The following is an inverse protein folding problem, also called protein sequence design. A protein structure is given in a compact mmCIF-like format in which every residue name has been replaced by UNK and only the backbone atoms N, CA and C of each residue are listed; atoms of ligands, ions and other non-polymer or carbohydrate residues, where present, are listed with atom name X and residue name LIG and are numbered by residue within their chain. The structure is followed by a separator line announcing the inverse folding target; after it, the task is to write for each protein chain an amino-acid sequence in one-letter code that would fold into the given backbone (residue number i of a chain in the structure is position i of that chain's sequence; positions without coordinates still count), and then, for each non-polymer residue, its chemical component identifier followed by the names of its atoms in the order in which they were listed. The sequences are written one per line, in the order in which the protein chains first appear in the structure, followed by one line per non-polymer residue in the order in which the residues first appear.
data_IF_372397134029
#
_entry.id   IF_372397134029
#
_cell.length_a   1.000
_cell.length_b   1.000
_cell.length_c   1.000
_cell.angle_alpha   90.00
_cell.angle_beta   90.00
_cell.angle_gamma   90.00
#
_symmetry.space_group_name_H-M   'P 1'
#
loop_
_entity.id
_entity.type
_entity.pdbx_description
1 polymer ?
#
# COMPACT_ATOMS: atom_id res chain seq x y z
N UNK A 1 -19.35 -2.34 -10.00
CA UNK A 1 -18.65 -1.37 -10.53
C UNK A 1 -19.50 -1.19 -11.86
N UNK A 2 -20.89 -0.27 -12.63
CA UNK A 2 -20.63 -0.18 -13.55
C UNK A 2 -19.60 0.35 -14.76
N UNK A 3 -19.53 -0.21 -16.01
CA UNK A 3 -18.29 0.11 -17.19
C UNK A 3 -18.39 1.00 -17.48
N UNK A 4 -18.01 2.30 -17.15
CA UNK A 4 -17.80 3.65 -17.73
C UNK A 4 -17.77 3.28 -19.16
N UNK A 5 -18.41 3.83 -20.27
CA UNK A 5 -18.63 3.94 -21.75
C UNK A 5 -16.93 4.62 -22.49
N UNK A 6 -16.77 4.09 -23.42
CA UNK A 6 -15.25 4.05 -23.91
C UNK A 6 -14.80 5.26 -24.15
N UNK A 7 -15.54 6.45 -24.66
CA UNK A 7 -15.56 7.80 -24.15
C UNK A 7 -15.17 8.42 -23.42
N UNK A 8 -15.62 8.47 -21.93
CA UNK A 8 -15.15 8.76 -20.75
C UNK A 8 -13.89 7.55 -20.39
N UNK A 9 -13.37 6.20 -20.67
CA UNK A 9 -12.36 6.19 -20.37
C UNK A 9 -11.07 7.10 -21.29
N UNK A 10 -11.29 6.65 -22.58
CA UNK A 10 -10.35 7.96 -23.28
C UNK A 10 -10.57 9.08 -23.16
N UNK A 11 -11.37 9.80 -22.40
CA UNK A 11 -11.04 11.24 -22.15
C UNK A 11 -10.21 11.69 -20.59
N UNK A 12 -9.83 10.41 -20.47
CA UNK A 12 -9.01 10.14 -18.88
C UNK A 12 -7.65 9.36 -19.06
N UNK A 13 -7.68 9.29 -20.44
CA UNK A 13 -6.43 8.69 -20.77
C UNK A 13 -4.85 9.87 -20.91
N UNK A 14 -4.63 9.53 -19.43
CA UNK A 14 -3.85 10.82 -18.79
C UNK A 14 -3.16 10.46 -17.86
N UNK A 15 -1.77 10.75 -17.05
CA UNK A 15 -1.83 10.89 -15.93
C UNK A 15 -2.63 11.96 -15.06
N UNK A 16 -2.28 11.61 -13.62
CA UNK A 16 -3.02 12.56 -12.94
C UNK A 16 -2.49 14.24 -12.73
N UNK A 17 -1.40 14.18 -13.07
CA UNK A 17 -1.07 16.25 -13.67
C UNK A 17 -1.86 16.40 -14.57
N UNK A 18 -1.70 15.75 -15.68
CA UNK A 18 -2.18 16.05 -16.84
C UNK A 18 -3.38 16.53 -16.78
N UNK A 19 -4.30 15.57 -16.05
CA UNK A 19 -5.66 15.69 -15.36
C UNK A 19 -6.31 16.71 -14.96
N UNK A 20 -5.38 17.36 -13.78
CA UNK A 20 -5.47 18.47 -12.86
C UNK A 20 -5.16 19.49 -13.86
N UNK A 21 -4.35 19.52 -15.01
CA UNK A 21 -4.17 20.77 -15.84
C UNK A 21 -5.17 21.06 -16.94
N UNK A 22 -5.67 19.91 -17.13
CA UNK A 22 -6.85 19.87 -18.20
C UNK A 22 -8.32 20.60 -17.25
N UNK A 23 -8.14 20.18 -15.94
CA UNK A 23 -9.08 20.99 -15.54
C UNK A 23 -8.38 22.13 -14.83
N UNK A 24 -7.85 22.85 -14.92
CA UNK A 24 -7.54 24.48 -14.39
C UNK A 24 -7.50 23.85 -12.44
N UNK A 25 -7.00 22.78 -12.41
CA UNK A 25 -6.97 22.19 -10.63
C UNK A 25 -5.36 22.30 -9.83
N UNK A 26 -4.51 22.74 -11.13
CA UNK A 26 -2.94 21.90 -10.82
C UNK A 26 -2.54 22.62 -9.28
N UNK A 27 -3.09 23.70 -8.73
CA UNK A 27 -3.12 24.48 -7.34
C UNK A 27 -3.10 23.51 -6.21
N UNK A 28 -4.10 22.11 -6.39
CA UNK A 28 -4.35 21.13 -5.47
C UNK A 28 -2.96 20.02 -5.70
N UNK A 29 -2.23 19.90 -6.51
CA UNK A 29 -0.75 19.17 -6.68
C UNK A 29 0.10 19.24 -5.07
N UNK A 30 -0.43 20.38 -4.44
CA UNK A 30 0.16 20.00 -2.91
C UNK A 30 -0.16 19.99 -2.17
N UNK A 31 -1.53 19.32 -2.21
CA UNK A 31 -2.16 18.64 -1.34
C UNK A 31 -2.01 17.03 -1.43
N UNK A 32 -2.04 16.82 -2.98
CA UNK A 32 -1.86 15.27 -3.41
C UNK A 32 -0.95 14.76 -3.31
N UNK A 33 0.50 15.43 -3.16
CA UNK A 33 1.79 14.93 -3.23
C UNK A 33 1.56 14.14 -1.88
N UNK A 34 1.97 14.95 -0.88
CA UNK A 34 1.61 14.07 0.88
C UNK A 34 0.52 13.14 0.69
N UNK A 35 -0.84 13.12 0.06
CA UNK A 35 -2.16 12.06 0.19
C UNK A 35 -1.53 10.91 -0.38
N UNK A 36 -0.83 10.96 -1.83
CA UNK A 36 -0.87 10.02 -2.69
C UNK A 36 0.08 9.32 -2.65
N UNK A 37 1.49 10.32 -2.91
CA UNK A 37 2.81 10.02 -3.24
C UNK A 37 3.81 9.51 -2.20
N UNK A 38 3.72 10.27 -1.11
CA UNK A 38 4.17 10.23 0.43
C UNK A 38 3.70 8.88 0.74
N UNK A 39 2.56 8.15 0.92
CA UNK A 39 2.01 7.13 1.39
C UNK A 39 2.31 5.93 0.13
N UNK A 40 2.85 6.20 -1.27
CA UNK A 40 3.58 4.85 -1.64
C UNK A 40 3.21 4.69 -2.85
N UNK A 41 1.89 5.88 -3.01
CA UNK A 41 1.03 5.51 -4.40
C UNK A 41 1.78 5.98 -5.82
N UNK A 42 3.27 5.95 -6.04
CA UNK A 42 3.91 6.58 -7.10
C UNK A 42 3.31 7.99 -7.26
N UNK A 43 4.62 8.73 -8.07
CA UNK A 43 4.50 9.99 -8.67
C UNK A 43 2.62 10.64 -9.50
N UNK A 44 2.48 11.50 -9.05
CA UNK A 44 0.74 12.04 -9.24
C UNK A 44 1.40 12.57 -11.16
N UNK A 45 2.63 12.62 -11.52
CA UNK A 45 2.73 12.79 -13.40
C UNK A 45 3.45 11.22 -13.92
N UNK A 46 2.94 10.35 -12.79
CA UNK A 46 3.39 8.75 -13.52
C UNK A 46 1.93 7.90 -13.18
N UNK A 47 1.18 8.85 -12.29
CA UNK A 47 -0.09 7.25 -11.79
C UNK A 47 -0.91 7.83 -12.71
N UNK A 48 -1.97 6.81 -13.40
CA UNK A 48 -3.28 7.15 -13.99
C UNK A 48 -4.24 8.33 -13.02
N UNK A 49 -4.77 9.17 -13.92
CA UNK A 49 -5.90 9.46 -13.37
C UNK A 49 -6.95 8.75 -12.83
N UNK A 50 -6.83 7.63 -13.42
CA UNK A 50 -7.78 6.84 -12.43
C UNK A 50 -7.89 6.41 -11.15
N UNK A 51 -6.76 5.52 -11.41
CA UNK A 51 -5.91 5.37 -9.74
C UNK A 51 -5.74 6.38 -8.92
N UNK A 52 -5.48 7.35 -9.30
CA UNK A 52 -5.87 8.74 -8.67
C UNK A 52 -7.16 9.20 -7.74
N UNK A 53 -8.17 9.24 -8.79
CA UNK A 53 -9.50 9.06 -8.45
C UNK A 53 -9.72 8.22 -7.62
N UNK A 54 -9.86 6.77 -7.56
CA UNK A 54 -10.43 5.65 -6.60
C UNK A 54 -9.76 6.07 -5.50
N UNK A 55 -8.21 6.74 -5.56
CA UNK A 55 -7.84 6.90 -3.91
C UNK A 55 -8.21 8.56 -3.02
N UNK A 56 -8.11 9.04 -4.20
CA UNK A 56 -8.15 10.56 -3.69
C UNK A 56 -9.91 11.29 -3.86
N UNK A 57 -10.73 10.41 -3.19
CA UNK A 57 -12.24 10.74 -3.23
C UNK A 57 -12.21 12.37 -2.65
N UNK A 58 -13.42 12.81 -2.90
CA UNK A 58 -13.68 13.99 -2.34
C UNK A 58 -14.15 13.40 -0.50
N UNK A 59 -14.46 12.25 -0.36
CA UNK A 59 -14.62 12.35 1.18
C UNK A 59 -13.20 12.01 2.09
N UNK A 60 -12.44 11.38 1.22
CA UNK A 60 -11.17 10.85 1.94
C UNK A 60 -10.48 12.49 1.97
N UNK A 61 -10.48 13.26 0.90
CA UNK A 61 -9.57 14.64 1.02
C UNK A 61 -10.24 15.79 2.12
N UNK A 62 -11.57 15.44 2.07
CA UNK A 62 -12.69 16.37 2.90
C UNK A 62 -12.09 16.23 4.31
N UNK A 63 -12.30 14.75 4.86
CA UNK A 63 -11.82 14.32 5.78
C UNK A 63 -10.21 14.48 6.64
N UNK A 64 -9.30 14.54 5.37
CA UNK A 64 -8.31 14.54 5.76
C UNK A 64 -7.74 16.50 6.22
N UNK A 65 -8.40 16.82 5.83
CA UNK A 65 -8.48 18.53 5.78
C UNK A 65 -9.49 18.99 7.25
N UNK A 66 -10.45 18.23 7.35
CA UNK A 66 -11.69 18.34 8.86
C UNK A 66 -11.02 17.99 9.42
N UNK A 67 -10.81 19.57 10.64
CA UNK A 67 -11.18 18.66 11.84
C UNK A 67 -12.52 18.53 12.78
N UNK A 68 -12.72 18.19 13.59
CA UNK A 68 -14.34 17.86 14.34
C UNK A 68 -14.12 18.74 15.13
N UNK A 69 -15.32 18.86 15.59
CA UNK A 69 -15.81 19.55 17.00
C UNK A 69 -15.43 20.27 17.97
N UNK A 70 -14.09 19.28 18.00
CA UNK A 70 -13.08 19.42 19.59
C UNK A 70 -12.13 19.75 19.00
N UNK A 71 -11.71 19.89 17.60
CA UNK A 71 -10.27 20.22 17.05
C UNK A 71 -9.18 19.28 16.37
N UNK A 72 -10.13 17.73 16.39
CA UNK A 72 -9.28 16.55 16.21
C UNK A 72 -9.41 16.29 15.45
N UNK A 73 -8.28 15.44 14.59
CA UNK A 73 -8.08 14.80 13.37
C UNK A 73 -8.88 14.11 12.92
N UNK A 74 -9.87 13.38 11.73
CA UNK A 74 -10.26 12.47 11.21
C UNK A 74 -10.12 11.26 10.77
N UNK A 75 -8.29 11.00 10.76
CA UNK A 75 -7.76 10.46 10.38
C UNK A 75 -7.27 9.98 12.11
N UNK A 76 -7.63 8.45 11.95
CA UNK A 76 -7.41 8.08 13.41
C UNK A 76 -6.52 6.66 13.15
N UNK A 77 -5.43 6.14 13.99
CA UNK A 77 -4.47 4.83 13.78
C UNK A 77 -5.16 3.66 15.03
N UNK A 78 -4.79 2.38 14.53
CA UNK A 78 -5.38 1.50 15.26
C UNK A 78 -3.84 1.32 16.58
N UNK A 79 -4.47 1.60 17.49
CA UNK A 79 -3.32 1.54 18.78
C UNK A 79 -2.78 0.47 18.58
N UNK A 80 -3.19 -0.74 18.59
CA UNK A 80 -3.05 -2.12 18.50
C UNK A 80 -2.23 -2.48 17.12
N UNK A 81 -2.27 -1.78 16.18
CA UNK A 81 -1.97 -2.23 14.67
C UNK A 81 -3.20 -2.68 13.76
N UNK A 82 -2.88 -3.02 12.55
CA UNK A 82 -3.22 -3.34 11.51
C UNK A 82 -3.83 -4.88 11.74
N UNK A 83 -2.00 -5.69 12.42
CA UNK A 83 -2.38 -6.97 12.35
C UNK A 83 -2.68 -7.73 13.63
N UNK A 84 -3.12 -6.86 14.50
CA UNK A 84 -3.94 -7.44 15.88
C UNK A 84 -5.01 -7.00 15.29
N UNK A 85 -6.17 -6.54 14.09
CA UNK A 85 -6.96 -6.58 13.85
C UNK A 85 -6.81 -7.61 12.77
N UNK A 86 -6.27 -8.51 12.50
CA UNK A 86 -6.50 -9.64 11.69
C UNK A 86 -6.16 -10.92 12.31
N UNK A 87 -5.56 -10.23 13.43
CA UNK A 87 -5.67 -11.57 14.33
C UNK A 87 -6.97 -12.13 15.21
N UNK A 88 -7.37 -10.65 15.70
CA UNK A 88 -8.23 -11.10 16.34
C UNK A 88 -9.50 -11.48 15.14
N UNK A 89 -9.83 -11.47 14.30
CA UNK A 89 -10.50 -11.80 13.33
C UNK A 89 -10.49 -13.25 13.07
N UNK A 90 -9.08 -13.84 12.41
CA UNK A 90 -8.77 -15.07 12.46
C UNK A 90 -9.44 -16.16 13.93
N UNK A 91 -8.92 -15.34 15.12
CA UNK A 91 -9.33 -15.89 16.46
C UNK A 91 -11.00 -16.18 16.68
N UNK A 92 -11.73 -15.13 16.25
CA UNK A 92 -13.25 -14.57 16.33
C UNK A 92 -13.82 -15.47 15.63
N UNK A 93 -13.16 -15.86 14.32
CA UNK A 93 -14.13 -16.75 12.85
C UNK A 93 -13.46 -18.04 12.99
N UNK A 94 -12.49 -18.52 13.51
CA UNK A 94 -12.11 -19.74 13.59
C UNK A 94 -11.67 -20.06 12.47
N UNK A 95 -10.92 -18.89 11.64
CA UNK A 95 -10.13 -19.33 10.67
C UNK A 95 -9.30 -20.21 9.87
N UNK A 96 -9.40 -20.86 8.86
CA UNK A 96 -8.01 -22.05 8.86
C UNK A 96 -7.08 -20.89 8.04
N UNK A 97 -6.07 -20.69 8.56
CA UNK A 97 -4.78 -19.81 8.28
C UNK A 97 -3.68 -20.62 8.19
N UNK A 98 -2.57 -20.98 7.86
CA UNK A 98 -1.79 -21.82 7.56
C UNK A 98 -0.77 -20.60 7.23
N UNK A 99 0.18 -20.89 8.11
CA UNK A 99 1.87 -20.10 8.01
C UNK A 99 2.53 -20.27 7.90
N UNK A 100 3.50 -20.10 7.06
CA UNK A 100 4.62 -21.25 6.70
C UNK A 100 4.35 -22.17 5.58
N UNK A 101 3.70 -21.57 5.08
CA UNK A 101 2.92 -22.86 4.15
C UNK A 101 3.20 -22.19 2.42
N UNK A 102 4.35 -22.03 1.66
CA UNK A 102 4.81 -21.40 0.43
C UNK A 102 3.89 -22.41 -0.53
N UNK A 103 2.88 -22.00 -1.04
CA UNK A 103 2.32 -22.42 -2.43
C UNK A 103 3.56 -22.44 -3.25
N UNK A 104 3.74 -23.71 -3.97
CA UNK A 104 5.27 -23.73 -5.12
C UNK A 104 4.09 -23.99 -6.57
N UNK A 105 3.29 -25.10 -6.44
CA UNK A 105 2.70 -24.92 -8.35
C UNK A 105 1.18 -24.98 -7.69
N UNK A 106 0.13 -24.90 -9.05
CA UNK A 106 -0.69 -24.78 -8.89
C UNK A 106 -1.32 -25.53 -10.10
N UNK A 107 -2.00 -26.88 -10.29
CA UNK A 107 -1.81 -27.87 -11.18
C UNK A 107 -3.83 -27.70 -11.44
N UNK A 108 -3.75 -27.11 -12.42
CA UNK A 108 -5.47 -26.44 -13.22
C UNK A 108 -5.83 -27.94 -13.94
N UNK A 109 -7.27 -28.75 -13.47
CA UNK A 109 -8.00 -29.43 -14.27
C UNK A 109 -8.94 -28.60 -14.83
N UNK A 110 -10.16 -29.37 -15.23
CA UNK A 110 -11.30 -28.74 -16.01
C UNK A 110 -12.26 -28.24 -15.27
N UNK A 111 -12.04 -29.01 -13.62
CA UNK A 111 -13.16 -28.74 -12.64
C UNK A 111 -12.65 -28.41 -11.30
N UNK A 112 -11.48 -28.94 -11.13
CA UNK A 112 -10.75 -28.70 -9.43
C UNK A 112 -9.56 -28.34 -10.18
N UNK A 113 -8.27 -27.88 -8.75
CA UNK A 113 -7.23 -27.81 -8.68
C UNK A 113 -6.50 -28.57 -7.80
N UNK A 114 -5.19 -28.73 -8.38
CA UNK A 114 -4.04 -29.31 -6.92
C UNK A 114 -3.22 -28.41 -6.55
N UNK A 115 -3.13 -27.58 -5.16
CA UNK A 115 -2.33 -27.19 -4.87
C UNK A 115 -0.92 -27.94 -4.32
N UNK A 116 0.23 -27.39 -4.55
CA UNK A 116 1.53 -27.99 -4.08
C UNK A 116 1.82 -27.12 -3.36
N UNK A 117 2.13 -27.43 -2.00
CA UNK A 117 2.74 -26.49 -1.20
C UNK A 117 4.22 -27.15 0.41
N UNK A 118 4.35 -26.10 0.44
CA UNK A 118 5.03 -26.90 1.82
C UNK A 118 4.47 -26.77 2.89
N UNK A 119 4.33 -27.92 4.06
CA UNK A 119 3.97 -27.44 5.06
C UNK A 119 5.23 -28.02 6.20
N UNK A 120 6.00 -27.66 7.06
CA UNK A 120 6.49 -27.60 7.94
C UNK A 120 7.96 -28.73 7.64
N UNK A 121 8.08 -27.88 5.73
CA UNK A 121 8.77 -29.09 5.53
C UNK A 121 8.70 -30.13 4.80
N UNK A 122 7.65 -30.76 4.64
CA UNK A 122 6.78 -31.74 4.37
C UNK A 122 5.52 -31.38 2.80
N UNK A 123 6.24 -32.07 1.84
CA UNK A 123 5.08 -31.45 0.41
C UNK A 123 3.54 -32.15 0.75
N UNK A 124 2.80 -31.27 0.25
CA UNK A 124 2.00 -31.36 0.71
C UNK A 124 0.73 -30.94 -0.86
N UNK A 125 -0.04 -31.85 -1.11
CA UNK A 125 -1.08 -31.87 -2.24
C UNK A 125 -2.48 -32.10 -1.52
N UNK A 126 -3.17 -30.79 -2.21
CA UNK A 126 -4.14 -30.81 -1.70
C UNK A 126 -5.25 -30.25 -2.71
N UNK A 127 -6.41 -30.82 -3.12
CA UNK A 127 -7.52 -30.33 -4.15
C UNK A 127 -8.49 -29.53 -3.78
N UNK A 128 -8.57 -28.97 -4.43
CA UNK A 128 -9.78 -27.78 -4.01
C UNK A 128 -11.10 -27.69 -5.88
N UNK A 129 -12.24 -27.14 -5.57
CA UNK A 129 -12.77 -27.01 -6.19
C UNK A 129 -12.63 -25.37 -7.02
N UNK A 130 -11.90 -24.24 -5.91
CA UNK A 130 -11.95 -22.92 -6.75
C UNK A 130 -11.08 -22.88 -6.09
N UNK A 131 -10.30 -21.24 -6.58
CA UNK A 131 -9.27 -20.66 -5.93
C UNK A 131 -9.34 -19.47 -5.72
N UNK A 132 -9.25 -18.63 -4.83
CA UNK A 132 -9.69 -16.80 -4.43
C UNK A 132 -8.29 -16.77 -4.70
N UNK A 133 -7.79 -15.74 -5.43
CA UNK A 133 -6.17 -15.23 -5.48
C UNK A 133 -5.80 -14.17 -4.93
N UNK A 134 -4.98 -14.00 -4.04
CA UNK A 134 -5.03 -12.20 -3.62
C UNK A 134 -3.62 -12.01 -3.83
N UNK A 135 -2.67 -12.75 -4.06
CA UNK A 135 -1.40 -12.08 -4.60
C UNK A 135 -1.35 -11.30 -5.95
N UNK A 136 0.32 -10.12 -6.16
CA UNK A 136 0.12 -10.11 -7.54
C UNK A 136 -0.15 -10.78 -8.61
N UNK A 137 -0.98 -10.84 -9.67
CA UNK A 137 -1.47 -12.33 -10.41
C UNK A 137 0.00 -12.46 -11.28
N UNK A 138 0.82 -11.66 -12.13
CA UNK A 138 1.84 -11.36 -12.65
C UNK A 138 3.09 -12.22 -12.24
N UNK A 139 3.12 -12.17 -10.22
CA UNK A 139 4.14 -12.90 -10.04
C UNK A 139 3.62 -14.57 -9.58
N UNK A 140 2.39 -14.70 -9.89
CA UNK A 140 2.14 -16.27 -9.89
C UNK A 140 2.27 -17.19 -10.95
N UNK A 141 3.05 -16.20 -12.17
CA UNK A 141 3.12 -16.62 -13.68
C UNK A 141 3.58 -18.34 -13.61
N UNK A 142 4.79 -18.62 -12.12
CA UNK A 142 5.50 -19.72 -12.09
C UNK A 142 5.23 -20.57 -11.01
N UNK A 143 3.56 -20.37 -10.61
CA UNK A 143 2.94 -21.06 -9.82
C UNK A 143 1.94 -21.68 -10.16
N UNK A 144 1.06 -20.75 -11.05
CA UNK A 144 0.00 -21.32 -12.06
C UNK A 144 -0.40 -21.07 -13.39
N UNK A 145 -0.21 -21.79 -14.40
CA UNK A 145 -0.46 -21.21 -15.51
C UNK A 145 -1.87 -20.95 -16.16
N UNK A 146 -1.49 -19.38 -16.14
CA UNK A 146 -2.49 -18.79 -16.68
C UNK A 146 -2.76 -19.00 -18.44
N UNK A 147 -4.37 -18.73 -18.65
CA UNK A 147 -4.72 -19.24 -20.03
C UNK A 147 -4.14 -17.89 -21.43
N UNK A 148 -4.62 -17.51 -21.87
CA UNK A 148 -4.18 -16.32 -23.00
C UNK A 148 -4.56 -15.08 -22.64
N UNK A 149 -6.27 -14.92 -21.94
CA UNK A 149 -7.13 -14.38 -21.86
C UNK A 149 -6.54 -13.67 -19.97
N UNK A 150 -6.08 -14.58 -19.40
CA UNK A 150 -6.01 -14.31 -18.22
C UNK A 150 -4.61 -13.48 -18.30
N UNK A 151 -3.71 -13.76 -19.06
CA UNK A 151 -2.21 -13.44 -19.35
C UNK A 151 -2.12 -12.18 -19.71
N UNK A 152 -3.07 -11.66 -20.30
CA UNK A 152 -2.70 -10.53 -21.53
C UNK A 152 -3.46 -9.66 -20.43
N UNK A 153 -4.37 -9.79 -19.64
CA UNK A 153 -4.75 -9.05 -18.39
C UNK A 153 -3.14 -8.36 -17.78
N UNK A 154 -2.76 -9.71 -17.30
CA UNK A 154 -1.55 -9.53 -15.98
C UNK A 154 -0.29 -9.51 -15.99
N UNK A 155 0.03 -9.53 -17.73
CA UNK A 155 1.42 -9.36 -18.28
C UNK A 155 2.01 -7.98 -17.98
N UNK A 156 1.23 -6.63 -18.10
CA UNK A 156 1.73 -5.50 -18.12
C UNK A 156 1.78 -4.79 -17.11
N UNK A 157 1.03 -5.27 -16.16
CA UNK A 157 0.91 -4.62 -14.53
C UNK A 157 3.04 -4.64 -14.26
N UNK A 158 2.93 -3.46 -13.25
CA UNK A 158 3.98 -3.16 -12.58
C UNK A 158 4.12 -2.89 -11.15
N UNK A 159 5.21 -2.33 -10.38
CA UNK A 159 4.99 -1.91 -8.69
C UNK A 159 6.22 -1.17 -8.82
N UNK A 160 6.50 -0.86 -7.74
CA UNK A 160 7.35 0.26 -7.02
C UNK A 160 7.56 -0.39 -5.70
N UNK A 161 9.24 -0.58 -5.20
CA UNK A 161 9.32 -0.81 -3.75
C UNK A 161 8.83 0.32 -3.17
N UNK A 162 8.42 -0.06 -1.87
CA UNK A 162 7.88 0.98 -0.71
C UNK A 162 8.53 0.31 0.33
N UNK A 163 9.71 1.05 0.90
CA UNK A 163 9.98 0.07 2.28
C UNK A 163 10.01 1.31 3.52
N UNK A 164 9.92 0.64 4.36
CA UNK A 164 9.68 1.10 6.05
C UNK A 164 10.76 0.73 6.81
N UNK A 165 11.95 1.59 7.27
CA UNK A 165 12.98 1.30 8.47
C UNK A 165 12.09 1.91 9.83
N UNK A 166 12.42 0.77 10.82
CA UNK A 166 12.21 1.21 12.23
C UNK A 166 13.39 1.11 12.38
N UNK A 167 13.65 2.30 13.21
CA UNK A 167 14.80 3.10 13.89
C UNK A 167 14.64 3.48 15.28
N UNK A 168 15.49 3.57 15.94
CA UNK A 168 15.67 4.55 16.84
C UNK A 168 16.64 5.43 16.82
N UNK A 169 16.24 6.54 17.83
CA UNK A 169 17.18 7.47 17.38
C UNK A 169 17.34 8.37 18.34
N UNK A 170 18.45 9.35 18.85
CA UNK A 170 18.60 9.70 20.20
C UNK A 170 17.87 11.11 19.62
N UNK A 171 17.63 12.14 20.65
CA UNK A 171 16.92 13.22 20.53
C UNK A 171 17.85 14.39 19.67
N UNK A 172 17.11 15.54 18.72
CA UNK A 172 17.79 16.07 17.83
C UNK A 172 16.85 17.20 17.16
N UNK A 173 17.23 17.73 15.98
CA UNK A 173 16.31 19.05 15.57
C UNK A 173 15.12 17.90 15.41
N UNK A 174 13.79 18.40 15.56
CA UNK A 174 12.83 18.01 15.16
C UNK A 174 11.70 19.10 14.54
N UNK A 175 10.74 18.94 14.26
CA UNK A 175 9.29 19.31 14.00
C UNK A 175 8.50 19.90 14.68
N UNK A 176 7.39 20.46 14.59
CA UNK A 176 6.19 20.84 15.64
C UNK A 176 5.35 19.43 15.42
N UNK A 177 5.17 18.63 14.50
CA UNK A 177 4.68 17.38 14.41
C UNK A 177 5.24 16.11 14.63
N UNK A 178 4.94 15.15 15.18
CA UNK A 178 5.49 13.76 15.36
C UNK A 178 5.40 13.08 13.91
N UNK A 179 5.06 13.74 13.15
CA UNK A 179 5.31 13.22 11.41
C UNK A 179 5.60 14.06 10.60
N UNK A 180 6.25 13.76 9.75
CA UNK A 180 6.98 14.82 8.72
C UNK A 180 7.65 14.45 7.82
N UNK A 181 7.19 14.74 6.62
CA UNK A 181 7.46 14.93 5.01
C UNK A 181 8.70 15.28 4.45
N UNK A 182 9.31 15.41 3.81
CA UNK A 182 10.48 15.84 2.80
C UNK A 182 10.36 15.82 1.41
N UNK A 183 9.21 17.20 1.47
CA UNK A 183 8.29 17.12 -0.18
C UNK A 183 9.36 17.55 -0.97
N UNK A 184 10.90 18.09 -0.75
CA UNK A 184 12.25 17.63 -2.05
C UNK A 184 12.72 16.38 -2.28
N UNK A 185 12.50 15.54 -1.11
CA UNK A 185 13.30 14.12 -1.38
C UNK A 185 12.01 13.86 -2.48
N UNK A 186 10.67 13.96 -1.92
CA UNK A 186 9.86 13.17 -2.77
C UNK A 186 10.10 14.00 -4.73
N UNK A 187 9.65 15.19 -4.41
CA UNK A 187 9.86 15.96 -5.99
C UNK A 187 11.67 15.38 -6.92
N UNK A 188 12.36 15.15 -6.06
CA UNK A 188 13.87 15.06 -6.68
C UNK A 188 13.45 13.55 -7.39
N UNK A 189 12.35 12.49 -7.31
CA UNK A 189 12.69 11.11 -7.51
C UNK A 189 13.48 10.59 -7.30
N UNK A 190 14.67 10.98 -6.53
CA UNK A 190 15.79 9.69 -6.15
C UNK A 190 15.14 8.73 -5.92
N UNK A 191 15.76 7.76 -6.05
CA UNK A 191 15.44 6.40 -5.38
C UNK A 191 15.95 6.26 -4.13
N UNK A 192 15.42 5.88 -2.86
CA UNK A 192 16.00 5.67 -2.08
C UNK A 192 15.95 6.93 -0.73
N UNK A 193 15.59 8.09 -1.03
CA UNK A 193 15.96 9.29 -0.02
C UNK A 193 14.44 9.21 0.88
N UNK A 194 14.71 9.27 1.87
CA UNK A 194 13.79 9.13 2.91
C UNK A 194 12.83 10.24 2.83
N UNK A 195 11.19 9.73 2.44
CA UNK A 195 10.22 10.73 1.92
C UNK A 195 9.64 11.48 3.52
N UNK A 196 9.76 10.69 4.70
CA UNK A 196 8.91 10.93 5.52
C UNK A 196 9.21 10.05 6.66
N UNK A 197 8.36 10.20 7.54
CA UNK A 197 9.21 9.65 8.86
C UNK A 197 7.72 9.75 10.22
N UNK A 198 7.70 8.72 10.93
CA UNK A 198 6.79 8.90 12.19
C UNK A 198 7.33 8.79 13.14
N UNK A 199 7.57 9.49 14.33
CA UNK A 199 7.38 8.88 15.74
C UNK A 199 6.55 8.04 16.10
N UNK A 200 6.58 6.70 17.15
CA UNK A 200 5.72 5.97 17.14
C UNK A 200 5.03 6.02 18.80
N UNK A 201 5.91 6.81 19.71
CA UNK A 201 5.16 6.34 21.15
C UNK A 201 4.64 7.93 20.61
N UNK A 202 4.82 9.36 20.44
CA UNK A 202 4.39 10.65 20.31
C UNK A 202 3.52 10.59 19.31
N UNK A 203 2.88 10.40 18.04
CA UNK A 203 2.13 9.63 17.72
C UNK A 203 0.63 8.94 18.39
N UNK A 204 1.21 7.96 19.22
CA UNK A 204 0.03 7.11 19.73
C UNK A 204 -0.76 8.43 20.88
N UNK A 205 0.15 8.63 21.89
CA UNK A 205 0.11 9.94 22.74
C UNK A 205 -0.62 11.28 22.23
N UNK A 206 -0.72 11.59 21.18
CA UNK A 206 -0.87 13.07 20.87
C UNK A 206 -0.01 14.20 21.17
N UNK A 207 1.44 13.76 21.24
CA UNK A 207 2.40 14.81 21.59
C UNK A 207 2.88 15.63 20.44
N UNK A 208 2.20 16.89 20.15
CA UNK A 208 2.66 17.70 19.45
C UNK A 208 2.94 19.24 19.91
N UNK A 209 3.43 20.22 19.21
CA UNK A 209 3.91 21.01 19.55
C UNK A 209 5.54 21.39 19.95
N UNK A 210 5.47 22.36 20.95
CA UNK A 210 6.53 22.49 21.79
C UNK A 210 7.23 21.35 22.63
N UNK A 211 6.03 20.66 22.77
CA UNK A 211 6.16 19.38 24.14
C UNK A 211 7.02 18.58 23.11
N UNK A 212 6.64 18.22 21.85
CA UNK A 212 7.07 17.15 21.13
C UNK A 212 8.71 17.90 20.51
N UNK A 213 8.76 19.59 20.05
CA UNK A 213 10.02 19.84 19.30
C UNK A 213 11.02 20.24 20.36
N UNK A 214 10.73 20.51 21.64
CA UNK A 214 11.46 20.21 22.50
C UNK A 214 11.36 18.84 24.12
N UNK A 215 11.31 17.49 23.30
CA UNK A 215 11.27 16.33 23.93
C UNK A 215 10.99 16.28 25.03
N UNK A 216 9.90 16.73 25.56
CA UNK A 216 8.61 16.96 26.91
C UNK A 216 7.96 15.90 26.56
N UNK A 217 7.96 14.45 26.89
CA UNK A 217 6.98 13.67 27.50
C UNK A 217 6.85 13.01 29.10
N UNK A 218 5.35 12.36 29.03
CA UNK A 218 4.70 12.83 30.36
C UNK A 218 5.84 11.82 31.06
N UNK A 219 5.96 11.49 31.86
CA UNK A 219 6.91 10.38 32.44
C UNK A 219 8.46 10.21 32.04
N UNK A 220 9.37 11.14 31.06
CA UNK A 220 10.23 10.68 31.05
C UNK A 220 11.45 11.72 31.37
N UNK A 221 12.39 11.17 31.05
CA UNK A 221 13.82 11.92 31.04
C UNK A 221 13.80 12.66 29.80
N UNK A 222 13.49 14.13 29.86
CA UNK A 222 14.07 14.92 29.25
C UNK A 222 15.41 14.35 27.74
N UNK A 223 14.90 14.34 26.04
CA UNK A 223 16.25 14.43 25.44
C UNK A 223 17.23 13.02 25.43
N UNK A 224 17.24 12.08 26.80
CA UNK A 224 18.29 10.86 26.44
C UNK A 224 18.05 9.91 26.21
N UNK A 225 16.59 9.45 26.24
CA UNK A 225 16.13 8.10 25.28
C UNK A 225 15.95 7.89 24.51
N UNK A 226 16.54 6.90 23.80
CA UNK A 226 16.30 6.61 22.06
C UNK A 226 14.76 7.06 22.27
N UNK A 227 14.52 6.93 21.21
CA UNK A 227 12.92 7.14 20.31
C UNK A 227 12.96 6.41 18.99
N UNK A 228 11.78 5.50 18.99
CA UNK A 228 11.27 4.67 17.55
C UNK A 228 10.44 5.25 16.97
N UNK A 229 11.23 5.60 15.08
CA UNK A 229 10.15 6.19 14.20
C UNK A 229 10.28 5.19 12.97
N UNK A 230 9.53 5.06 12.38
CA UNK A 230 9.18 4.54 11.18
C UNK A 230 9.61 5.34 10.12
N UNK A 231 10.68 5.07 9.03
CA UNK A 231 11.29 6.21 7.98
C UNK A 231 10.72 5.36 6.55
N UNK A 232 10.37 6.04 5.45
CA UNK A 232 9.40 5.31 4.74
C UNK A 232 10.50 6.11 3.43
N UNK A 233 10.66 5.39 2.48
CA UNK A 233 11.27 5.32 1.41
C UNK A 233 10.43 4.39 0.17
N UNK A 234 10.62 5.48 -0.69
CA UNK A 234 9.75 4.55 -2.32
C UNK A 234 11.15 4.22 -2.89
N UNK A 235 10.77 3.38 -4.14
CA UNK A 235 12.10 3.00 -4.88
C UNK A 235 11.79 2.46 -6.46
N UNK A 236 12.18 2.20 -7.57
CA UNK A 236 11.70 2.05 -8.58
C UNK A 236 12.52 0.16 -8.75
N UNK A 237 13.73 0.37 -7.97
CA UNK A 237 14.39 -1.21 -7.98
C UNK A 237 14.47 -1.67 -6.53
N UNK A 238 13.99 -2.89 -6.36
CA UNK A 238 14.57 -3.53 -4.82
C UNK A 238 15.70 -2.78 -4.59
N UNK A 239 15.60 -2.74 -3.40
CA UNK A 239 16.77 -2.07 -2.61
C UNK A 239 17.51 -3.39 -1.78
N UNK A 240 19.46 -2.44 -2.13
CA UNK A 240 20.24 -3.12 -0.99
C UNK A 240 20.14 -2.71 0.31
N UNK A 241 19.53 -3.67 1.10
CA UNK A 241 18.98 -2.92 2.52
C UNK A 241 20.51 -2.14 2.90
N UNK A 242 21.50 -2.91 3.19
CA UNK A 242 22.37 -2.00 3.89
C UNK A 242 22.79 -0.25 3.51
N UNK A 243 22.47 -0.50 1.75
CA UNK A 243 22.51 0.92 1.21
C UNK A 243 21.38 1.36 1.54
N UNK A 244 20.40 1.22 1.76
CA UNK A 244 19.16 1.95 1.93
C UNK A 244 19.19 2.66 3.61
N UNK A 245 19.89 1.62 4.45
CA UNK A 245 20.31 1.70 5.97
C UNK A 245 21.28 3.26 6.01
N UNK A 246 22.18 3.05 4.93
CA UNK A 246 22.94 4.20 5.03
C UNK A 246 22.57 5.42 4.73
N UNK A 247 22.06 5.34 3.72
CA UNK A 247 21.23 6.82 3.28
C UNK A 247 20.29 6.88 3.95
N UNK A 248 19.66 6.37 4.99
CA UNK A 248 18.81 6.68 6.05
C UNK A 248 19.77 7.47 7.24
N UNK A 249 20.87 6.28 8.06
CA UNK A 249 21.52 7.25 8.61
C UNK A 249 22.24 8.47 7.91
N UNK A 250 22.70 8.72 7.00
CA UNK A 250 22.93 10.43 6.58
C UNK A 250 21.77 11.33 6.60
N UNK A 251 21.23 10.81 5.71
CA UNK A 251 19.74 11.31 5.69
C UNK A 251 19.24 12.01 7.60
N UNK A 252 19.32 11.11 8.40
CA UNK A 252 18.82 11.23 10.09
C UNK A 252 19.94 12.18 10.58
N UNK A 253 21.15 11.91 10.19
CA UNK A 253 22.20 12.84 10.77
C UNK A 253 22.40 14.29 10.31
N UNK A 254 22.08 14.26 8.56
CA UNK A 254 21.97 15.62 8.32
C UNK A 254 20.34 16.63 8.64
N UNK A 255 19.37 15.89 8.99
CA UNK A 255 18.27 16.72 8.60
C UNK A 255 17.75 16.71 10.03
N UNK A 256 17.63 15.37 10.79
CA UNK A 256 17.23 15.91 12.21
C UNK A 256 18.22 15.78 13.34
N UNK A 257 20.17 15.66 12.76
CA UNK A 257 21.36 16.36 13.76
C UNK A 257 21.15 15.07 15.03
N UNK A 258 21.00 13.62 14.79
CA UNK A 258 20.78 13.03 15.71
C UNK A 258 22.22 12.54 15.92
N UNK A 259 22.29 11.80 17.49
CA UNK A 259 24.03 11.00 17.36
C UNK A 259 23.97 9.96 17.27
N UNK A 260 22.88 9.31 17.79
CA UNK A 260 22.86 8.12 17.58
C UNK A 260 21.79 7.24 16.43
N UNK A 261 21.56 6.53 15.19
CA UNK A 261 20.63 6.30 14.52
C UNK A 261 21.10 4.31 14.98
N UNK A 262 19.88 3.65 15.67
CA UNK A 262 19.93 1.79 15.58
C UNK A 262 18.85 1.57 14.15
N UNK A 263 18.88 1.25 13.07
CA UNK A 263 18.27 0.62 12.36
C UNK A 263 17.78 -0.97 13.01
N UNK A 264 16.38 -1.27 13.49
CA UNK A 264 15.82 -2.20 13.54
C UNK A 264 15.57 -3.49 13.02
N UNK A 265 14.09 -2.75 12.33
CA UNK A 265 14.00 -3.90 11.25
C UNK A 265 13.67 -2.93 10.23
N UNK A 266 13.76 -3.30 8.96
CA UNK A 266 13.51 -3.30 7.44
C UNK A 266 12.05 -4.03 6.89
N UNK A 267 11.50 -3.53 6.35
CA UNK A 267 10.30 -4.20 6.02
C UNK A 267 10.42 -3.79 4.16
N UNK A 268 10.46 -4.51 2.98
CA UNK A 268 10.49 -3.91 1.91
C UNK A 268 8.91 -4.78 1.43
N UNK A 269 8.19 -4.01 0.59
CA UNK A 269 6.94 -3.99 0.12
C UNK A 269 6.96 -4.14 -1.40
N UNK A 270 6.65 -5.05 -2.30
CA UNK A 270 6.21 -4.74 -3.68
C UNK A 270 4.97 -4.49 -3.60
N UNK A 271 5.01 -2.79 -3.69
CA UNK A 271 3.70 -2.00 -3.27
C UNK A 271 3.12 -1.42 -4.83
N UNK A 272 1.79 -1.33 -4.35
CA UNK A 272 1.07 -0.41 -5.60
C UNK A 272 1.30 -1.15 -6.84
N UNK A 273 0.81 -2.38 -6.77
CA UNK A 273 0.91 -2.99 -8.12
C UNK A 273 -0.29 -2.66 -9.48
N UNK A 274 0.54 -1.91 -10.28
CA UNK A 274 -0.66 -1.03 -11.08
C UNK A 274 -0.43 -1.67 -12.40
N UNK A 275 -1.88 -0.74 -13.53
CA UNK A 275 -1.62 -0.77 -14.74
C UNK A 275 -0.70 0.56 -15.14
N UNK A 276 -0.04 0.63 -16.60
CA UNK A 276 0.14 2.08 -17.72
C UNK A 276 -1.81 2.56 -17.64
N UNK A 277 -1.05 4.18 -18.18
CA UNK A 277 -1.98 4.85 -18.46
C UNK A 277 -2.82 4.55 -19.49
N UNK A 278 -2.45 3.52 -20.12
CA UNK A 278 -3.05 3.20 -21.67
C UNK A 278 -4.11 2.36 -21.15
N UNK A 279 -3.72 1.05 -21.00
CA UNK A 279 -4.35 0.33 -20.29
C UNK A 279 -5.08 0.20 -19.07
N UNK A 280 -5.18 0.94 -18.34
CA UNK A 280 -6.53 1.99 -17.27
C UNK A 280 -7.45 2.68 -18.04
N UNK A 281 -6.97 3.44 -19.39
CA UNK A 281 -7.77 3.80 -19.95
C UNK A 281 -8.91 3.41 -20.93
N UNK A 282 -8.12 2.07 -21.30
CA UNK A 282 -8.63 0.78 -22.21
C UNK A 282 -9.51 -0.08 -21.14
N UNK A 283 -9.72 0.34 -20.13
CA UNK A 283 -10.33 -0.31 -19.15
C UNK A 283 -10.28 -1.81 -18.07
N UNK A 284 -8.72 -1.79 -18.22
CA UNK A 284 -8.39 -3.23 -17.59
C UNK A 284 -9.06 -3.44 -16.35
N UNK A 285 -9.53 -2.84 -15.55
CA UNK A 285 -9.93 -3.30 -14.23
C UNK A 285 -11.17 -3.73 -14.44
N UNK A 286 -11.66 -3.35 -15.39
CA UNK A 286 -13.09 -3.82 -15.96
C UNK A 286 -13.39 -5.14 -16.48
N UNK A 287 -12.18 -5.66 -17.16
CA UNK A 287 -11.65 -6.40 -17.88
C UNK A 287 -11.30 -7.75 -16.67
N UNK A 288 -10.83 -7.59 -16.21
CA UNK A 288 -10.49 -8.44 -14.84
C UNK A 288 -11.89 -8.77 -13.94
N UNK A 289 -12.40 -7.92 -14.36
CA UNK A 289 -13.96 -7.91 -12.96
C UNK A 289 -15.17 -8.37 -14.01
N UNK A 290 -14.96 -8.84 -15.41
CA UNK A 290 -15.13 -9.70 -16.60
C UNK A 290 -14.84 -11.31 -16.27
N UNK A 291 -13.89 -11.37 -15.34
CA UNK A 291 -13.58 -12.85 -16.01
C UNK A 291 -14.15 -13.54 -14.49
N UNK A 292 -14.11 -12.61 -13.45
CA UNK A 292 -14.47 -13.29 -12.25
C UNK A 292 -15.25 -14.37 -11.74
N UNK A 293 -14.60 -15.42 -11.45
CA UNK A 293 -15.16 -16.71 -11.26
C UNK A 293 -15.54 -17.58 -12.94
N UNK A 294 -15.07 -17.12 -13.41
CA UNK A 294 -14.63 -17.76 -14.90
C UNK A 294 -13.61 -18.81 -14.62
N UNK A 295 -13.73 -20.13 -15.18
CA UNK A 295 -12.45 -21.48 -14.84
C UNK A 295 -12.38 -21.22 -13.24
N UNK A 296 -12.98 -21.10 -12.66
CA UNK A 296 -13.06 -21.04 -11.11
C UNK A 296 -12.23 -20.86 -10.00
N UNK A 297 -12.37 -19.50 -10.58
CA UNK A 297 -10.82 -18.45 -10.10
C UNK A 297 -11.43 -17.05 -10.06
N UNK A 298 -11.21 -16.71 -8.52
CA UNK A 298 -11.50 -14.85 -8.59
C UNK A 298 -10.11 -14.40 -7.96
N UNK A 299 -9.68 -13.41 -8.40
CA UNK A 299 -8.98 -12.35 -8.74
C UNK A 299 -9.16 -11.13 -7.60
N UNK A 300 -8.19 -10.66 -6.38
CA UNK A 300 -8.92 -10.19 -5.42
C UNK A 300 -7.47 -9.74 -5.04
N UNK A 301 -7.54 -8.81 -4.00
CA UNK A 301 -6.16 -8.14 -3.41
C UNK A 301 -6.18 -6.69 -3.97
N UNK A 302 -4.76 -6.23 -3.34
CA UNK A 302 -4.76 -4.56 -3.64
C UNK A 302 -4.34 -4.53 -5.36
N UNK A 303 -3.66 -5.48 -5.60
CA UNK A 303 -3.57 -6.08 -7.52
C UNK A 303 -4.88 -5.11 -8.05
N UNK A 304 -5.92 -5.96 -7.30
CA UNK A 304 -7.45 -5.72 -8.49
C UNK A 304 -8.24 -3.97 -8.34
N UNK A 305 -8.38 -3.46 -7.44
CA UNK A 305 -9.35 -2.80 -7.10
C UNK A 305 -8.18 -1.11 -6.61
N UNK A 306 -7.53 -1.48 -5.85
CA UNK A 306 -6.53 -0.34 -4.66
C UNK A 306 -5.46 -1.18 -4.47
N UNK A 307 -4.04 -0.53 -3.68
CA UNK A 307 -3.44 -0.71 -2.85
C UNK A 307 -4.07 0.11 -1.45
N UNK A 308 -5.49 -0.13 -1.08
CA UNK A 308 -6.11 0.62 0.10
C UNK A 308 -6.91 -0.62 0.56
N UNK A 309 -7.05 -0.83 2.05
CA UNK A 309 -7.96 -1.86 2.81
C UNK A 309 -9.31 -1.57 2.61
N UNK A 310 -9.93 -0.47 2.12
CA UNK A 310 -10.92 0.32 1.97
C UNK A 310 -11.31 0.01 0.32
N UNK A 311 -10.51 -0.03 -0.51
CA UNK A 311 -10.96 -0.45 -1.97
C UNK A 311 -11.06 -1.67 -2.10
N UNK A 312 -10.12 -2.60 -1.22
CA UNK A 312 -9.64 -4.50 -1.24
C UNK A 312 -11.14 -4.75 -1.05
N UNK A 313 -11.72 -4.43 0.36
CA UNK A 313 -12.96 -4.79 1.22
C UNK A 313 -14.07 -4.22 0.58
N UNK A 314 -13.98 -3.35 -0.54
CA UNK A 314 -14.80 -2.44 -1.20
C UNK A 314 -15.10 -3.82 -2.34
N UNK A 315 -14.10 -4.09 -3.11
CA UNK A 315 -14.30 -5.03 -3.88
C UNK A 315 -14.59 -6.42 -3.85
N UNK A 316 -13.66 -7.04 -2.61
CA UNK A 316 -14.84 -7.91 -2.05
C UNK A 316 -15.95 -8.35 -2.07
N UNK A 317 -16.71 -7.04 -1.25
CA UNK A 317 -18.28 -6.72 -1.46
C UNK A 317 -18.84 -6.60 -2.19
N UNK A 318 -18.42 -5.98 -3.72
CA UNK A 318 -19.05 -6.15 -4.95
C UNK A 318 -19.08 -7.67 -5.78
N UNK A 319 -17.94 -8.02 -5.06
CA UNK A 319 -17.85 -9.60 -5.59
C UNK A 319 -18.96 -10.63 -5.54
N UNK A 320 -18.71 -10.47 -3.55
CA UNK A 320 -20.19 -10.99 -3.11
C UNK A 320 -21.40 -10.98 -3.35
N UNK A 321 -21.74 -9.98 -3.93
CA UNK A 321 -23.23 -9.61 -4.25
C UNK A 321 -23.08 -9.99 -6.11
N UNK A 322 -22.23 -10.50 -6.66
CA UNK A 322 -22.30 -11.25 -7.79
C UNK A 322 -22.02 -12.03 -7.86
N UNK A 323 -21.18 -12.84 -6.83
CA UNK A 323 -21.39 -14.18 -7.55
C UNK A 323 -22.19 -14.81 -6.94
N UNK A 324 -22.98 -15.79 -7.56
CA UNK A 324 -23.85 -16.70 -7.65
C UNK A 324 -23.15 -17.93 -7.21
N UNK A 325 -22.54 -17.96 -5.55
CA UNK A 325 -21.89 -19.14 -5.18
C UNK A 325 -22.85 -20.39 -5.28
N UNK A 326 -22.19 -21.49 -5.98
CA UNK A 326 -23.15 -22.62 -6.06
C UNK A 326 -23.58 -23.45 -4.68
N UNK A 327 -24.77 -23.12 -4.63
CA UNK A 327 -25.72 -23.56 -3.40
C UNK A 327 -25.27 -24.60 -2.94
N UNK A 328 -24.23 -24.10 -1.09
CA UNK A 328 -23.91 -25.81 -0.80
C UNK A 328 -25.01 -26.17 0.32
#
# INVERSE_FOLDING_TARGET
MPRPDRAKLAAINMTFVEFLGKHDIEILKAIFLPAATMQGYGHVDEVSAVYAMIWLTQNFLTNLLRRDENGESNIKILSKGFQFLWQEMRRQNNLDVRLNSPVLGIVRSKRSFILIYRDCNFWRFEHFDFLILTPVMKSLSNIIHFNQEENSLFQTSFHYYFMATLADTTYGRRSEAPTGYFADNIKSKIDKLVWGFRYLYASLNNIVGANYSSGIFPGGTDGIKLQSSIYYQMLQARPVRAIAEQMLRDHVNRVEQVQVVRAQEQIVWDYFARYPVPDMANGILWDILDIQGKYGIWYIGSFVPFESLTAVVGYNNLLFKRMDLPKM
#
